data_IF_757422307668
#
_entry.id   IF_757422307668
#
_cell.length_a   1.000
_cell.length_b   1.000
_cell.length_c   1.000
_cell.angle_alpha   90.00
_cell.angle_beta   90.00
_cell.angle_gamma   90.00
#
_symmetry.space_group_name_H-M   'P 1'
#
loop_
_entity.id
_entity.type
_entity.pdbx_description
1 polymer ?
#
# COMPACT_ATOMS: atom_id res chain seq x y z
N UNK A 1 -2.77 -18.89 19.92
CA UNK A 1 -3.10 -18.58 18.54
C UNK A 1 -4.32 -18.14 17.64
N UNK A 2 -4.87 -17.58 17.40
CA UNK A 2 -5.80 -18.22 16.26
C UNK A 2 -5.26 -18.33 15.23
N UNK A 3 -5.29 -19.53 14.26
CA UNK A 3 -4.53 -20.07 13.09
C UNK A 3 -5.57 -19.46 12.31
N UNK A 4 -5.51 -17.80 11.70
CA UNK A 4 -6.35 -17.44 10.66
C UNK A 4 -6.24 -18.15 9.62
N UNK A 5 -6.73 -18.62 8.68
CA UNK A 5 -6.61 -19.18 7.68
C UNK A 5 -6.06 -18.56 5.95
N UNK A 6 -5.43 -16.94 6.69
CA UNK A 6 -4.47 -16.11 6.18
C UNK A 6 -3.32 -16.57 4.92
N UNK A 7 -3.14 -16.59 4.13
CA UNK A 7 -1.58 -17.01 3.21
C UNK A 7 -0.61 -16.61 3.98
N UNK A 8 0.53 -17.15 4.75
CA UNK A 8 1.74 -17.30 5.41
C UNK A 8 2.59 -16.40 4.18
N UNK A 9 3.84 -16.71 4.44
CA UNK A 9 5.18 -16.44 3.63
C UNK A 9 5.41 -17.79 2.54
N UNK A 10 5.37 -19.17 3.20
CA UNK A 10 5.06 -20.05 2.20
C UNK A 10 3.90 -19.95 1.02
N UNK A 11 2.38 -19.91 0.92
CA UNK A 11 2.17 -19.70 0.49
C UNK A 11 2.11 -18.65 -0.74
N UNK A 12 2.15 -17.61 -0.11
CA UNK A 12 2.48 -16.37 -1.05
C UNK A 12 3.65 -16.53 -1.83
N UNK A 13 4.95 -17.18 -1.24
CA UNK A 13 6.30 -17.27 -1.98
C UNK A 13 5.71 -18.34 -3.65
N UNK A 14 4.64 -19.46 -3.04
CA UNK A 14 4.55 -20.30 -3.67
C UNK A 14 3.70 -20.02 -5.36
N UNK A 15 2.67 -19.13 -4.85
CA UNK A 15 2.12 -18.61 -5.75
C UNK A 15 2.92 -17.35 -6.49
N UNK A 16 3.89 -16.33 -5.86
CA UNK A 16 5.01 -15.80 -6.65
C UNK A 16 5.57 -16.40 -7.71
N UNK A 17 6.24 -18.05 -7.24
CA UNK A 17 7.34 -18.67 -8.18
C UNK A 17 6.42 -19.05 -9.31
N UNK A 18 5.37 -20.12 -8.71
CA UNK A 18 4.58 -20.31 -9.96
C UNK A 18 3.98 -19.29 -11.14
N UNK A 19 4.03 -18.14 -10.56
CA UNK A 19 3.54 -16.79 -11.64
C UNK A 19 4.85 -16.01 -12.12
N UNK A 20 6.24 -16.46 -11.80
CA UNK A 20 6.96 -15.62 -11.71
C UNK A 20 7.19 -15.04 -13.47
N UNK A 21 7.28 -15.83 -14.16
CA UNK A 21 7.15 -15.32 -15.51
C UNK A 21 6.46 -14.42 -16.36
N UNK A 22 4.98 -14.62 -15.85
CA UNK A 22 3.86 -13.46 -15.87
C UNK A 22 4.14 -12.47 -15.57
N UNK A 23 4.48 -12.56 -14.16
CA UNK A 23 4.80 -11.45 -12.90
C UNK A 23 6.05 -10.49 -13.78
N UNK A 24 6.99 -11.27 -14.07
CA UNK A 24 7.90 -10.38 -14.72
C UNK A 24 7.83 -9.82 -15.99
N UNK A 25 7.28 -10.33 -17.06
CA UNK A 25 6.53 -10.62 -18.53
C UNK A 25 5.82 -9.00 -18.67
N UNK A 26 4.50 -8.75 -17.25
CA UNK A 26 3.74 -7.95 -17.55
C UNK A 26 3.61 -6.88 -16.64
N UNK A 27 4.60 -6.86 -15.71
CA UNK A 27 5.17 -5.71 -14.82
C UNK A 27 5.64 -4.45 -15.77
N UNK A 28 5.03 -3.35 -15.55
CA UNK A 28 5.71 -2.22 -16.48
C UNK A 28 6.28 -1.22 -15.79
N UNK A 29 7.18 -0.14 -16.76
CA UNK A 29 8.20 0.46 -15.43
C UNK A 29 7.26 1.40 -15.36
N UNK A 30 5.96 1.90 -15.45
CA UNK A 30 4.96 2.97 -15.52
C UNK A 30 4.85 3.41 -13.85
N UNK A 31 4.47 2.00 -13.19
CA UNK A 31 4.02 2.04 -11.57
C UNK A 31 5.50 2.49 -10.90
N UNK A 32 6.86 1.96 -10.61
CA UNK A 32 7.72 2.51 -10.30
C UNK A 32 7.70 3.58 -10.68
N UNK A 33 8.00 4.27 -11.71
CA UNK A 33 8.11 5.29 -12.44
C UNK A 33 7.36 6.32 -11.49
N UNK A 34 6.13 6.72 -11.49
CA UNK A 34 5.25 7.49 -10.98
C UNK A 34 5.11 7.63 -9.25
N UNK A 35 5.59 6.18 -8.82
CA UNK A 35 6.18 6.22 -7.30
C UNK A 35 7.61 6.99 -7.19
N UNK A 36 8.58 7.18 -7.50
CA UNK A 36 9.68 7.62 -8.06
C UNK A 36 9.04 9.33 -7.99
N UNK A 37 8.69 9.60 -8.93
CA UNK A 37 8.07 10.80 -8.98
C UNK A 37 7.46 11.44 -7.95
N UNK A 38 6.56 10.72 -7.69
CA UNK A 38 5.94 10.78 -5.83
C UNK A 38 6.55 11.05 -4.94
N UNK A 39 7.73 10.31 -4.48
CA UNK A 39 8.45 10.62 -3.66
C UNK A 39 9.37 11.87 -3.88
N UNK A 40 9.77 11.97 -4.89
CA UNK A 40 10.16 13.37 -5.20
C UNK A 40 9.73 14.45 -5.13
N UNK A 41 8.42 14.70 -5.86
CA UNK A 41 7.71 15.43 -5.74
C UNK A 41 7.10 15.73 -3.49
N UNK A 42 7.05 15.03 -3.30
CA UNK A 42 6.86 15.36 -1.49
C UNK A 42 8.10 15.16 -1.03
N UNK A 43 9.67 15.32 -1.60
CA UNK A 43 10.65 16.32 -1.09
C UNK A 43 10.62 17.68 -1.54
N UNK A 44 10.09 18.02 -2.79
CA UNK A 44 10.05 19.17 -2.90
C UNK A 44 9.42 20.33 -2.22
N UNK A 45 8.77 19.95 -1.11
CA UNK A 45 7.87 21.61 -0.75
C UNK A 45 6.53 20.52 -0.34
N UNK A 46 5.82 22.11 0.61
CA UNK A 46 4.45 21.30 0.98
C UNK A 46 3.58 21.04 -0.04
N UNK A 47 2.84 19.85 0.27
CA UNK A 47 1.91 19.16 -0.26
C UNK A 47 0.54 20.31 -0.71
N UNK A 48 0.74 21.02 0.51
CA UNK A 48 -0.58 22.05 0.08
C UNK A 48 -0.52 22.83 -1.12
N UNK A 49 0.56 23.12 -1.53
CA UNK A 49 0.78 24.07 -2.62
C UNK A 49 1.50 22.96 -4.07
N UNK A 50 1.53 21.96 -3.49
CA UNK A 50 2.20 21.04 -4.89
C UNK A 50 0.90 20.33 -5.41
N UNK A 51 0.47 21.14 -6.80
CA UNK A 51 -0.66 20.54 -7.41
C UNK A 51 -0.46 19.53 -8.48
N UNK A 52 0.82 19.04 -8.95
CA UNK A 52 1.31 18.42 -10.08
C UNK A 52 1.30 16.96 -8.70
N UNK A 53 1.91 16.60 -7.39
CA UNK A 53 1.99 16.05 -6.29
C UNK A 53 0.19 15.55 -6.05
N UNK A 54 -0.30 16.60 -6.00
CA UNK A 54 -1.95 16.00 -5.69
C UNK A 54 -2.69 15.66 -6.87
N UNK A 55 -2.64 16.18 -7.82
CA UNK A 55 -3.11 15.30 -9.14
C UNK A 55 -2.54 13.82 -9.42
N UNK A 56 -1.30 13.77 -9.58
CA UNK A 56 -0.77 12.60 -9.66
C UNK A 56 -1.09 11.36 -8.34
N UNK A 57 -0.92 12.09 -7.00
CA UNK A 57 -1.23 10.85 -6.10
C UNK A 57 -2.70 10.48 -5.97
N UNK A 58 -3.42 11.68 -6.32
CA UNK A 58 -5.15 10.87 -6.66
C UNK A 58 -5.05 9.70 -7.56
N UNK A 59 -4.64 10.07 -8.71
CA UNK A 59 -4.35 8.61 -9.63
C UNK A 59 -3.64 7.72 -9.68
N UNK A 60 -3.03 7.92 -8.60
CA UNK A 60 -2.09 6.82 -8.57
C UNK A 60 -2.97 5.86 -6.94
N UNK A 61 -3.41 6.22 -6.26
CA UNK A 61 -3.74 6.17 -5.19
C UNK A 61 -5.08 6.03 -4.86
N UNK A 62 -5.71 6.04 -6.06
CA UNK A 62 -7.58 6.16 -6.07
C UNK A 62 -7.88 7.02 -5.49
N UNK A 63 -7.87 7.84 -5.16
CA UNK A 63 -8.28 9.10 -4.47
C UNK A 63 -9.84 9.79 -5.42
N UNK A 64 -9.36 9.92 -6.72
CA UNK A 64 -10.41 9.94 -7.35
C UNK A 64 -12.02 9.26 -7.70
N UNK A 65 -12.09 7.99 -6.43
CA UNK A 65 -13.19 7.17 -6.51
C UNK A 65 -14.28 8.11 -6.00
N UNK A 66 -15.46 7.99 -6.38
CA UNK A 66 -16.91 8.54 -6.26
C UNK A 66 -17.59 8.73 -5.04
N UNK A 67 -16.79 7.81 -4.05
CA UNK A 67 -16.91 7.62 -2.20
C UNK A 67 -16.22 8.74 -1.56
N UNK A 68 -15.35 9.01 -2.14
CA UNK A 68 -14.36 10.38 -1.79
C UNK A 68 -15.27 11.62 -2.01
N UNK A 69 -15.04 12.58 -0.65
CA UNK A 69 -15.57 14.14 -1.10
C UNK A 69 -14.84 14.83 -0.35
N UNK A 70 -15.19 16.10 -1.22
CA UNK A 70 -13.95 17.04 -0.99
C UNK A 70 -13.39 17.36 0.51
N UNK A 71 -14.28 17.27 1.75
CA UNK A 71 -13.93 17.20 2.39
C UNK A 71 -12.94 16.16 3.25
N UNK A 72 -13.03 14.90 2.46
CA UNK A 72 -12.18 14.01 3.03
C UNK A 72 -11.00 13.99 2.19
N UNK A 73 -10.98 14.77 1.13
CA UNK A 73 -9.76 15.07 0.58
C UNK A 73 -8.86 15.81 0.68
N UNK A 74 -9.54 16.93 1.29
CA UNK A 74 -8.78 18.15 2.07
C UNK A 74 -8.34 17.67 3.33
N UNK A 75 -9.13 16.65 4.35
CA UNK A 75 -8.83 16.52 5.82
C UNK A 75 -7.23 15.12 5.27
N UNK A 76 -7.61 14.69 3.66
CA UNK A 76 -6.45 13.34 3.69
C UNK A 76 -5.32 13.96 3.29
N UNK A 77 -4.90 15.28 2.69
CA UNK A 77 -4.09 15.83 2.82
C UNK A 77 -3.45 16.21 3.17
N UNK A 78 -4.22 17.18 4.48
CA UNK A 78 -3.55 18.26 5.58
C UNK A 78 -3.20 17.12 7.01
N UNK A 79 -3.25 15.70 6.67
CA UNK A 79 -2.57 14.56 7.70
C UNK A 79 -1.57 13.89 6.75
N UNK A 80 -1.51 13.94 5.35
CA UNK A 80 -0.24 13.40 4.73
C UNK A 80 0.77 14.38 4.68
N UNK A 81 0.09 15.89 4.51
CA UNK A 81 1.79 17.13 4.85
C UNK A 81 2.03 16.65 6.32
N UNK A 82 1.03 16.53 7.34
CA UNK A 82 1.29 16.61 8.49
C UNK A 82 2.37 15.23 8.74
N UNK A 83 1.82 14.22 8.28
CA UNK A 83 2.85 13.04 8.57
C UNK A 83 3.93 13.05 7.99
N UNK A 84 4.06 13.97 6.20
CA UNK A 84 5.58 14.05 5.61
C UNK A 84 6.30 15.09 6.48
N UNK A 85 6.03 15.73 7.65
CA UNK A 85 6.70 16.62 8.60
C UNK A 85 7.23 15.50 9.46
N UNK A 86 6.55 14.99 9.83
CA UNK A 86 6.47 14.24 11.20
C UNK A 86 7.24 12.87 11.27
N UNK A 87 8.75 13.01 11.79
CA UNK A 87 10.18 12.52 12.25
C UNK A 87 9.78 11.11 12.98
N UNK A 88 8.81 10.96 13.77
CA UNK A 88 8.25 10.07 14.86
C UNK A 88 7.68 8.86 14.11
N UNK A 89 7.33 7.81 15.05
CA UNK A 89 6.67 6.79 14.48
C UNK A 89 4.96 7.14 14.49
N UNK A 90 4.84 6.70 13.18
CA UNK A 90 3.28 7.21 13.29
C UNK A 90 1.92 6.43 13.56
N UNK A 91 1.31 7.02 14.52
CA UNK A 91 -0.04 6.71 15.08
C UNK A 91 -0.88 5.97 14.20
N UNK A 92 -0.98 5.06 13.81
CA UNK A 92 -2.14 4.33 12.53
C UNK A 92 -3.67 4.41 13.21
N UNK A 93 -3.84 3.82 14.44
CA UNK A 93 -5.34 4.32 14.77
C UNK A 93 -5.48 5.44 15.04
N UNK A 94 -4.53 6.54 15.10
CA UNK A 94 -5.44 8.12 15.56
C UNK A 94 -5.53 8.25 13.90
N UNK A 95 -4.96 8.69 12.69
CA UNK A 95 -4.67 9.08 11.77
C UNK A 95 -6.40 8.48 10.94
N UNK A 96 -6.04 6.89 11.18
CA UNK A 96 -7.12 6.37 10.69
C UNK A 96 -8.72 6.88 11.44
N UNK A 97 -8.44 7.28 12.39
CA UNK A 97 -9.85 7.49 13.72
C UNK A 97 -10.18 8.47 13.03
N UNK A 98 -9.28 9.63 12.64
CA UNK A 98 -9.46 11.54 12.52
C UNK A 98 -10.18 11.43 10.78
N UNK A 99 -9.54 10.55 10.41
CA UNK A 99 -10.44 10.25 8.65
C UNK A 99 -11.88 9.60 8.69
N UNK A 100 -11.88 8.31 9.76
CA UNK A 100 -13.23 7.68 10.23
C UNK A 100 -14.18 8.84 10.42
N UNK A 101 -13.62 9.78 11.06
CA UNK A 101 -14.86 11.00 11.15
C UNK A 101 -15.00 12.12 9.89
N UNK A 102 -14.37 11.63 9.00
CA UNK A 102 -15.07 12.66 8.34
C UNK A 102 -16.14 11.99 7.25
N UNK A 103 -17.27 11.95 7.14
CA UNK A 103 -18.50 11.46 6.95
C UNK A 103 -18.49 11.32 5.49
N UNK A 104 -18.87 10.25 4.74
CA UNK A 104 -19.16 9.94 3.42
C UNK A 104 -20.08 10.99 3.13
N UNK A 105 -20.51 10.58 1.25
CA UNK A 105 -21.66 11.32 0.91
C UNK A 105 -23.21 10.74 1.18
N UNK A 106 -22.99 9.66 1.77
CA UNK A 106 -24.50 9.47 2.40
C UNK A 106 -24.15 9.39 4.57
N UNK A 107 -23.50 10.60 4.21
CA UNK A 107 -23.22 10.78 5.93
C UNK A 107 -23.14 9.64 7.04
N UNK A 108 -22.27 8.87 6.41
CA UNK A 108 -22.02 7.60 7.67
C UNK A 108 -19.90 7.53 7.57
N UNK A 109 -19.47 7.42 8.25
CA UNK A 109 -18.51 7.26 8.69
C UNK A 109 -17.63 5.77 7.88
N UNK A 110 -16.94 5.88 7.62
CA UNK A 110 -16.38 4.60 6.60
C UNK A 110 -14.88 4.54 7.28
N UNK A 111 -14.41 3.07 7.23
CA UNK A 111 -13.53 3.11 7.20
C UNK A 111 -12.21 3.08 6.32
N UNK A 112 -11.53 3.97 6.39
CA UNK A 112 -10.29 4.14 5.96
C UNK A 112 -9.08 3.73 5.63
N UNK A 113 -9.06 2.69 6.23
CA UNK A 113 -7.60 1.65 6.56
C UNK A 113 -6.37 2.22 5.26
N UNK A 114 -7.25 1.42 4.23
CA UNK A 114 -6.14 1.19 3.02
C UNK A 114 -5.67 3.16 2.48
N UNK A 115 -6.69 4.08 2.79
CA UNK A 115 -5.86 5.38 2.32
C UNK A 115 -5.00 5.73 3.36
N UNK A 116 -4.56 5.11 4.58
CA UNK A 116 -3.83 5.87 6.02
C UNK A 116 -2.52 4.40 5.31
N UNK A 117 -2.72 3.19 4.74
CA UNK A 117 -1.16 3.03 4.15
C UNK A 117 -1.09 3.23 2.85
N UNK A 118 -1.72 4.00 1.88
CA UNK A 118 -1.21 4.49 1.13
C UNK A 118 -0.53 5.79 1.47
N UNK A 119 -0.63 6.46 2.46
CA UNK A 119 -0.21 7.69 2.24
C UNK A 119 1.05 7.43 3.59
N UNK A 120 1.16 6.26 4.61
CA UNK A 120 2.45 5.85 4.93
C UNK A 120 3.23 5.15 4.27
N UNK A 121 3.03 4.55 3.14
CA UNK A 121 3.25 3.67 1.92
C UNK A 121 4.15 5.02 1.13
N UNK A 122 4.00 5.75 0.69
CA UNK A 122 4.68 7.12 0.13
C UNK A 122 5.47 7.75 0.41
N UNK A 123 5.45 7.70 1.92
CA UNK A 123 6.15 8.56 2.81
C UNK A 123 7.55 6.96 3.28
N UNK A 124 7.26 5.78 3.47
CA UNK A 124 7.55 4.96 3.41
C UNK A 124 7.75 3.75 3.25
N UNK A 125 8.35 3.32 2.37
CA UNK A 125 8.24 1.71 1.30
C UNK A 125 8.36 0.83 2.67
N UNK A 126 9.10 0.83 3.67
CA UNK A 126 8.61 -0.45 4.49
C UNK A 126 7.23 -0.63 5.19
N UNK A 127 6.42 0.54 4.98
CA UNK A 127 4.59 0.07 5.06
C UNK A 127 4.26 -1.00 3.92
N UNK A 128 3.75 -2.00 3.65
CA UNK A 128 3.48 -2.45 2.48
C UNK A 128 1.82 -1.91 2.10
N UNK A 129 1.74 -2.10 0.35
CA UNK A 129 0.58 -1.62 0.02
C UNK A 129 -0.64 -2.45 1.13
N UNK A 130 -1.51 -1.71 0.68
CA UNK A 130 -3.23 -2.44 1.42
C UNK A 130 -4.76 -2.03 0.48
N UNK A 131 -4.08 -2.60 -0.61
CA UNK A 131 -4.90 -2.78 -2.11
C UNK A 131 -5.61 -3.63 -1.76
N UNK A 132 -7.36 -3.66 -2.43
CA UNK A 132 -8.06 -4.74 -2.60
C UNK A 132 -7.73 -5.92 -2.91
N UNK A 133 -6.64 -6.01 -4.03
CA UNK A 133 -5.92 -7.33 -4.74
C UNK A 133 -5.40 -8.05 -4.18
N UNK A 134 -4.42 -7.24 -3.16
CA UNK A 134 -3.30 -7.79 -1.90
C UNK A 134 -4.03 -8.41 -1.01
N UNK A 135 -5.83 -7.48 -0.26
CA UNK A 135 -6.45 -8.40 0.86
C UNK A 135 -6.61 -10.00 0.00
N UNK A 136 -7.14 -9.99 -1.13
CA UNK A 136 -7.68 -10.58 -1.40
C UNK A 136 -6.73 -11.87 -1.79
N UNK A 137 -5.56 -11.75 -2.54
CA UNK A 137 -4.66 -12.47 -2.36
C UNK A 137 -4.06 -13.35 -0.63
N UNK A 138 -4.09 -12.44 0.12
CA UNK A 138 -3.86 -12.79 1.31
C UNK A 138 -4.68 -13.35 1.89
N UNK A 139 -6.35 -13.39 1.22
CA UNK A 139 -7.50 -14.07 1.48
C UNK A 139 -7.55 -13.48 3.62
N UNK A 140 -7.73 -12.41 3.19
CA UNK A 140 -8.26 -11.32 4.56
C UNK A 140 -9.58 -11.11 4.52
N UNK A 141 -10.15 -11.40 5.82
CA UNK A 141 -11.46 -11.44 5.79
C UNK A 141 -12.37 -10.48 6.25
N UNK A 142 -12.91 -9.78 5.37
CA UNK A 142 -13.68 -8.44 5.24
C UNK A 142 -14.07 -8.03 7.04
N UNK A 143 -13.72 -6.72 6.69
CA UNK A 143 -13.94 -6.34 8.38
C UNK A 143 -15.63 -5.06 8.16
N UNK A 144 -16.74 -5.92 6.96
CA UNK A 144 -17.94 -5.07 6.98
C UNK A 144 -18.71 -5.24 8.13
N UNK A 145 -18.91 -6.64 8.47
CA UNK A 145 -19.72 -7.08 9.37
C UNK A 145 -19.70 -6.62 10.82
N UNK A 146 -18.29 -6.06 11.10
CA UNK A 146 -17.70 -6.13 12.13
C UNK A 146 -18.47 -4.02 12.73
N UNK A 147 -19.08 -4.12 13.47
CA UNK A 147 -19.57 -3.02 14.20
C UNK A 147 -19.03 -2.05 15.16
N UNK A 148 -18.51 -0.89 14.57
CA UNK A 148 -17.74 -0.05 15.46
C UNK A 148 -16.67 0.23 15.16
N UNK A 149 -15.63 1.21 14.96
CA UNK A 149 -14.06 1.61 14.50
C UNK A 149 -13.39 0.62 15.38
N UNK A 150 -13.57 0.47 16.37
CA UNK A 150 -12.48 -0.36 17.44
C UNK A 150 -12.47 -1.57 16.95
N UNK A 151 -13.55 -2.61 16.37
CA UNK A 151 -13.57 -3.61 15.70
C UNK A 151 -12.89 -4.08 14.73
N UNK A 152 -13.26 -3.02 13.59
CA UNK A 152 -12.91 -3.00 12.25
C UNK A 152 -11.15 -2.73 12.56
N UNK A 153 -10.91 -1.62 13.39
CA UNK A 153 -9.37 -0.92 13.23
C UNK A 153 -8.39 -2.54 13.54
N UNK A 154 -8.70 -3.04 14.97
CA UNK A 154 -8.34 -4.12 15.57
C UNK A 154 -7.97 -5.38 14.57
N UNK A 155 -9.46 -5.73 13.72
CA UNK A 155 -9.00 -6.66 12.44
C UNK A 155 -7.92 -5.87 11.54
N UNK A 156 -8.27 -4.62 11.11
CA UNK A 156 -7.00 -3.93 9.84
C UNK A 156 -5.48 -4.11 10.48
N UNK A 157 -5.52 -4.00 11.75
CA UNK A 157 -4.34 -4.17 12.79
C UNK A 157 -3.74 -5.35 12.65
N UNK A 158 -4.44 -6.58 12.69
CA UNK A 158 -4.17 -7.73 12.92
C UNK A 158 -3.57 -7.83 11.63
N UNK A 159 -4.68 -8.25 10.58
CA UNK A 159 -3.91 -8.33 8.77
C UNK A 159 -3.10 -7.66 8.21
N UNK A 160 -2.95 -6.64 8.79
CA UNK A 160 -1.35 -5.38 8.57
C UNK A 160 -0.38 -5.83 9.26
N UNK A 161 -0.49 -6.15 10.06
CA UNK A 161 0.59 -6.80 10.68
C UNK A 161 1.49 -8.42 10.06
N UNK A 162 0.19 -9.12 10.18
CA UNK A 162 0.43 -10.35 9.36
C UNK A 162 1.15 -10.24 7.89
N UNK A 163 0.81 -8.92 6.54
CA UNK A 163 1.05 -8.72 5.99
C UNK A 163 2.52 -8.50 5.91
N UNK A 164 2.99 -7.64 6.72
CA UNK A 164 4.52 -6.70 7.05
C UNK A 164 5.37 -7.98 7.56
N UNK A 165 5.00 -9.08 8.55
CA UNK A 165 5.58 -10.20 8.58
C UNK A 165 5.89 -11.11 7.70
N UNK A 166 4.85 -11.33 7.18
CA UNK A 166 5.33 -12.01 5.60
C UNK A 166 6.21 -11.59 4.77
N UNK A 167 6.04 -10.11 4.32
CA UNK A 167 7.49 -9.42 3.62
C UNK A 167 8.92 -9.77 4.16
N UNK A 168 8.74 -9.36 5.54
CA UNK A 168 9.95 -9.58 6.23
C UNK A 168 10.80 -10.71 5.75
N UNK A 169 9.76 -12.17 5.42
CA UNK A 169 9.93 -13.45 5.10
C UNK A 169 10.35 -13.58 4.03
N UNK A 170 9.93 -12.77 3.03
CA UNK A 170 10.02 -13.50 1.34
C UNK A 170 10.76 -12.58 1.36
N UNK A 171 11.51 -11.13 1.99
CA UNK A 171 12.54 -10.54 1.74
C UNK A 171 13.97 -11.00 2.23
N UNK A 172 14.27 -11.79 2.84
CA UNK A 172 15.29 -12.87 2.91
C UNK A 172 15.46 -14.20 1.84
N UNK A 173 14.17 -14.39 1.35
CA UNK A 173 13.88 -16.06 0.37
C UNK A 173 14.95 -15.42 -0.77
N UNK A 174 15.62 -16.60 -1.37
CA UNK A 174 16.74 -17.14 -2.34
C UNK A 174 15.85 -16.71 -3.68
N UNK A 175 14.42 -17.05 -3.96
CA UNK A 175 14.28 -17.44 -4.92
C UNK A 175 13.33 -16.11 -4.86
N UNK A 176 12.96 -15.77 -3.99
CA UNK A 176 12.46 -14.14 -4.31
C UNK A 176 13.35 -13.06 -4.61
N UNK A 177 14.73 -12.79 -4.14
CA UNK A 177 15.79 -12.83 -4.59
C UNK A 177 16.15 -12.57 -6.16
N UNK A 178 15.83 -14.00 -6.34
CA UNK A 178 15.70 -14.14 -7.98
C UNK A 178 14.59 -13.88 -8.64
N UNK A 179 13.89 -13.49 -8.27
CA UNK A 179 12.77 -12.77 -9.20
C UNK A 179 12.74 -11.27 -9.36
N UNK A 180 13.25 -10.24 -7.88
CA UNK A 180 14.08 -8.75 -8.02
C UNK A 180 15.13 -9.09 -9.16
N UNK A 181 15.60 -9.68 -9.02
CA UNK A 181 17.25 -9.83 -10.02
C UNK A 181 16.83 -9.44 -11.80
N UNK A 182 15.60 -10.77 -11.75
CA UNK A 182 15.45 -10.71 -13.30
C UNK A 182 14.42 -9.07 -13.65
N UNK A 183 13.95 -8.90 -12.58
CA UNK A 183 13.42 -7.44 -12.80
C UNK A 183 14.50 -6.23 -13.12
N UNK A 184 15.34 -6.31 -12.14
CA UNK A 184 16.14 -5.29 -11.97
C UNK A 184 17.08 -5.66 -13.73
N UNK A 185 17.10 -6.80 -14.08
CA UNK A 185 17.98 -6.42 -15.44
C UNK A 185 16.32 -6.17 -16.55
N UNK A 186 15.69 -6.57 -16.19
CA UNK A 186 14.84 -6.37 -17.58
C UNK A 186 14.82 -4.89 -17.14
N UNK A 187 14.23 -4.41 -16.43
CA UNK A 187 13.83 -2.69 -16.62
C UNK A 187 15.32 -2.13 -16.78
N UNK A 188 16.22 -2.68 -16.29
CA UNK A 188 18.04 -1.60 -16.30
C UNK A 188 18.48 -0.27 -16.30
N UNK A 189 16.94 0.39 -15.16
CA UNK A 189 16.93 1.22 -14.77
C UNK A 189 17.08 2.01 -13.58
N UNK A 190 17.91 2.85 -13.95
CA UNK A 190 18.65 3.37 -12.09
C UNK A 190 17.82 3.89 -11.38
N UNK A 191 16.35 4.32 -11.52
CA UNK A 191 15.67 4.56 -10.56
C UNK A 191 15.11 3.35 -10.04
N UNK A 192 14.70 2.25 -10.85
CA UNK A 192 14.53 0.96 -10.43
C UNK A 192 15.38 0.59 -9.38
N UNK A 193 16.91 0.29 -9.50
CA UNK A 193 17.96 -0.26 -9.25
C UNK A 193 17.80 0.17 -8.12
N UNK A 194 17.63 1.15 -7.60
CA UNK A 194 17.67 2.37 -6.16
C UNK A 194 16.31 1.82 -5.67
N UNK A 195 15.47 1.59 -6.08
CA UNK A 195 14.31 1.05 -4.78
C UNK A 195 14.80 0.01 -3.92
N UNK A 196 14.16 0.46 -2.80
CA UNK A 196 14.24 -0.48 -1.25
C UNK A 196 13.56 -1.99 -1.68
N UNK A 197 14.37 -3.21 -1.42
CA UNK A 197 14.22 -4.16 -2.13
C UNK A 197 12.78 -4.91 -1.22
N UNK A 198 12.21 -4.04 -0.05
CA UNK A 198 10.83 -4.14 0.39
C UNK A 198 10.10 -3.38 -0.56
N UNK A 199 9.91 -2.49 -1.73
CA UNK A 199 9.17 -1.69 -2.45
C UNK A 199 9.15 -2.71 -3.69
N UNK A 200 10.45 -3.52 -4.13
CA UNK A 200 10.08 -4.59 -5.28
C UNK A 200 9.14 -5.92 -4.72
N UNK A 201 9.51 -6.27 -3.94
CA UNK A 201 8.43 -7.01 -3.51
C UNK A 201 6.82 -6.96 -3.05
N UNK A 202 6.65 -5.84 -2.70
CA UNK A 202 5.46 -4.93 -3.00
C UNK A 202 4.64 -5.01 -4.27
N UNK A 203 5.50 -4.53 -5.28
CA UNK A 203 5.23 -4.68 -6.69
C UNK A 203 4.89 -5.98 -6.90
N UNK A 204 6.08 -6.72 -6.75
CA UNK A 204 5.85 -8.37 -7.32
C UNK A 204 4.80 -8.78 -6.81
N UNK A 205 4.55 -8.68 -5.49
CA UNK A 205 2.62 -9.28 -4.81
C UNK A 205 1.54 -8.35 -5.09
N UNK A 206 1.59 -7.24 -5.70
CA UNK A 206 0.88 -6.25 -6.44
C UNK A 206 0.72 -6.92 -7.77
N UNK A 207 1.71 -7.14 -8.61
CA UNK A 207 1.34 -7.54 -9.71
C UNK A 207 0.83 -9.01 -10.02
N UNK A 208 1.37 -10.00 -9.08
CA UNK A 208 0.83 -11.43 -8.96
C UNK A 208 -0.83 -11.35 -8.63
N UNK A 209 -1.03 -10.33 -7.50
CA UNK A 209 -2.59 -10.40 -7.18
C UNK A 209 -3.40 -9.60 -7.82
N UNK A 210 -2.65 -8.83 -9.00
CA UNK A 210 -3.73 -8.17 -10.81
C UNK A 210 -3.75 -9.26 -11.23
N UNK A 211 -2.78 -10.39 -11.24
CA UNK A 211 -3.08 -11.17 -12.31
C UNK A 211 -4.11 -12.68 -12.19
N UNK A 212 -4.44 -12.63 -10.79
CA UNK A 212 -5.10 -13.63 -10.13
C UNK A 212 -6.49 -12.94 -9.79
N UNK A 213 -7.01 -11.64 -10.37
CA UNK A 213 -7.92 -11.00 -9.81
C UNK A 213 -9.25 -11.12 -11.15
#
# INVERSE_FOLDING_TARGET
>A
MVRTGYKDAGAVKKILIENQKQIVEEMNSESYQVYTLLHEQLHKGSIETNGLFKFVYRSFYNLDNPSVTDEFEQRYFELLEKERLNTDRPNITEITHQLYQVKNRNGNPSMQFPFVMNMLHIKNPYFPNFESNVVDLFSFSTSYHLQGFNKKMKRSIEQYRHLHETYQQLLVDQEIIGIINQLDQKFNDRSFKKLPAIKKIDMIVNQAATILS
#
